data_IF_119115502713
#
_entry.id   IF_119115502713
#
_cell.length_a   1.000
_cell.length_b   1.000
_cell.length_c   1.000
_cell.angle_alpha   90.00
_cell.angle_beta   90.00
_cell.angle_gamma   90.00
#
_symmetry.space_group_name_H-M   'P 1'
#
loop_
_entity.id
_entity.type
_entity.pdbx_description
1 polymer ?
#
# COMPACT_ATOMS: atom_id res chain seq x y z
N UNK A 1 18.65 65.51 29.80
CA UNK A 1 18.18 64.30 30.55
C UNK A 1 18.94 63.20 30.30
N UNK A 2 19.89 62.60 31.29
CA UNK A 2 21.02 61.49 31.00
C UNK A 2 20.69 59.70 30.91
N UNK A 3 21.39 58.89 30.34
CA UNK A 3 22.03 57.83 30.45
C UNK A 3 21.54 57.04 31.71
N UNK A 4 20.83 55.64 31.00
CA UNK A 4 21.65 54.65 31.61
C UNK A 4 21.88 53.37 31.00
N UNK A 5 22.90 53.21 30.49
CA UNK A 5 23.53 51.74 30.23
C UNK A 5 23.61 50.73 31.52
N UNK A 6 23.29 49.85 31.76
CA UNK A 6 24.62 48.68 32.07
C UNK A 6 23.72 47.18 31.13
N UNK A 7 24.20 46.44 30.44
CA UNK A 7 24.76 45.54 31.04
C UNK A 7 24.34 43.96 31.57
N UNK A 8 23.81 43.05 30.82
CA UNK A 8 24.48 41.82 30.34
C UNK A 8 24.97 41.23 32.09
N UNK A 9 24.38 40.38 32.60
CA UNK A 9 24.56 38.80 32.91
C UNK A 9 23.63 37.92 33.90
N UNK A 10 23.44 37.27 34.11
CA UNK A 10 23.54 35.79 34.63
C UNK A 10 21.91 35.33 34.50
N UNK A 11 22.12 34.38 34.24
CA UNK A 11 20.52 33.56 34.53
C UNK A 11 20.50 32.36 33.59
N UNK A 12 22.06 31.64 32.63
CA UNK A 12 21.86 30.37 32.21
C UNK A 12 21.73 29.32 33.37
N UNK A 13 20.34 28.95 33.92
CA UNK A 13 19.95 27.88 34.50
C UNK A 13 19.96 26.35 33.66
N UNK A 14 21.50 25.46 34.01
CA UNK A 14 21.23 24.27 33.26
C UNK A 14 20.07 23.53 33.92
N UNK A 15 18.72 23.15 33.28
CA UNK A 15 17.92 22.14 33.24
C UNK A 15 18.85 21.08 32.92
N UNK A 16 19.55 20.35 33.63
CA UNK A 16 19.83 18.73 33.77
C UNK A 16 18.26 18.17 34.09
N UNK A 17 17.79 18.31 32.70
CA UNK A 17 16.37 17.03 33.20
C UNK A 17 17.64 15.78 33.21
N UNK A 18 17.50 15.14 34.68
CA UNK A 18 17.35 13.76 34.75
C UNK A 18 16.80 13.07 33.97
N UNK A 19 16.86 12.59 32.89
CA UNK A 19 16.52 11.82 32.16
C UNK A 19 16.47 10.57 32.55
N UNK A 20 15.18 9.93 32.92
CA UNK A 20 15.54 8.39 33.78
C UNK A 20 16.16 7.74 32.86
N UNK A 21 17.39 7.01 33.49
CA UNK A 21 18.87 6.08 32.58
C UNK A 21 18.00 4.89 32.94
N UNK A 22 16.79 4.86 32.52
CA UNK A 22 15.85 3.42 32.06
C UNK A 22 15.78 3.02 30.47
N UNK A 23 16.12 3.87 29.58
CA UNK A 23 16.42 3.44 28.15
C UNK A 23 17.31 2.04 27.74
N UNK A 24 18.30 2.38 28.65
CA UNK A 24 19.61 1.26 27.51
C UNK A 24 19.42 -0.25 27.79
N UNK A 25 18.30 -0.62 28.35
CA UNK A 25 17.81 -2.12 28.93
C UNK A 25 17.08 -2.85 27.82
N UNK A 26 16.33 -1.91 27.78
CA UNK A 26 14.98 -2.63 26.36
C UNK A 26 15.49 -3.20 25.24
N UNK A 27 16.88 -2.43 24.71
CA UNK A 27 17.51 -2.54 22.89
C UNK A 27 18.36 -4.09 23.08
N UNK A 28 18.85 -4.68 24.30
CA UNK A 28 19.70 -5.50 24.07
C UNK A 28 18.82 -7.26 24.01
N UNK A 29 17.64 -6.88 24.68
CA UNK A 29 16.65 -8.22 24.29
C UNK A 29 16.21 -8.22 22.87
N UNK A 30 16.54 -7.43 21.95
CA UNK A 30 15.81 -7.73 20.90
C UNK A 30 16.45 -8.39 20.00
N UNK A 31 17.91 -7.46 19.83
CA UNK A 31 18.65 -8.30 18.82
C UNK A 31 19.34 -9.19 19.27
N UNK A 32 19.15 -10.12 17.98
CA UNK A 32 19.26 -11.39 17.71
C UNK A 32 20.62 -12.10 17.30
N UNK A 33 21.70 -12.15 17.89
CA UNK A 33 23.40 -12.66 17.60
C UNK A 33 23.49 -13.64 16.00
N UNK A 34 22.07 -14.28 15.94
CA UNK A 34 22.11 -15.03 14.21
C UNK A 34 20.87 -14.67 13.91
N UNK A 35 21.09 -15.22 12.05
CA UNK A 35 19.74 -15.39 11.94
C UNK A 35 18.08 -16.51 11.95
N UNK A 36 18.91 -17.52 12.96
CA UNK A 36 17.95 -18.63 13.37
C UNK A 36 17.52 -17.98 14.77
N UNK A 37 17.99 -17.63 15.44
CA UNK A 37 17.58 -17.23 16.41
C UNK A 37 16.87 -15.96 16.26
N UNK A 38 16.83 -14.86 15.46
CA UNK A 38 15.66 -14.26 15.09
C UNK A 38 14.89 -14.69 14.63
N UNK A 39 14.44 -15.20 13.51
CA UNK A 39 13.87 -16.34 13.14
C UNK A 39 12.74 -16.66 14.56
N UNK A 40 13.84 -17.81 15.49
CA UNK A 40 12.77 -18.12 16.00
C UNK A 40 12.25 -17.60 17.19
N UNK A 41 12.76 -16.45 17.72
CA UNK A 41 12.13 -15.16 18.46
C UNK A 41 10.95 -14.61 17.76
N UNK A 42 10.76 -14.40 16.63
CA UNK A 42 9.87 -14.12 15.95
C UNK A 42 8.93 -14.90 15.79
N UNK A 43 8.79 -16.13 15.36
CA UNK A 43 7.45 -17.57 15.78
C UNK A 43 7.35 -17.73 17.08
N UNK A 44 8.36 -17.41 18.32
CA UNK A 44 7.80 -17.57 19.80
C UNK A 44 6.94 -16.12 20.36
N UNK A 45 7.77 -15.53 19.41
CA UNK A 45 6.74 -13.81 19.98
C UNK A 45 5.85 -12.76 19.32
N UNK A 46 5.32 -13.66 18.22
CA UNK A 46 4.35 -13.84 17.32
C UNK A 46 3.23 -14.80 17.85
N UNK A 47 3.47 -15.96 18.30
CA UNK A 47 2.99 -17.12 18.81
C UNK A 47 1.83 -16.62 20.52
N UNK A 48 2.14 -15.37 21.12
CA UNK A 48 1.61 -15.56 21.91
C UNK A 48 2.27 -14.40 23.55
N UNK A 49 3.11 -14.20 23.41
CA UNK A 49 4.61 -13.51 24.54
C UNK A 49 4.82 -11.94 23.93
N UNK A 50 4.75 -11.67 23.14
CA UNK A 50 5.23 -10.53 22.93
C UNK A 50 4.56 -9.41 21.49
N UNK A 51 4.01 -9.28 20.78
CA UNK A 51 3.36 -8.26 19.73
C UNK A 51 4.39 -7.14 19.49
N UNK A 52 4.80 -6.64 20.47
CA UNK A 52 5.85 -5.31 20.27
C UNK A 52 7.24 -5.78 20.07
N UNK A 53 7.40 -6.96 20.89
CA UNK A 53 8.76 -6.63 20.30
C UNK A 53 9.06 -7.62 18.92
N UNK A 54 7.50 -8.26 18.89
CA UNK A 54 7.82 -9.07 17.24
C UNK A 54 8.03 -8.48 16.14
N UNK A 55 7.52 -6.97 16.25
CA UNK A 55 7.69 -5.52 15.26
C UNK A 55 8.82 -5.21 15.32
N UNK A 56 9.76 -5.49 16.35
CA UNK A 56 11.08 -4.66 16.51
C UNK A 56 12.32 -5.44 16.10
N UNK A 57 11.96 -7.09 15.77
CA UNK A 57 12.67 -8.17 14.91
C UNK A 57 12.39 -7.59 13.51
N UNK A 58 11.38 -7.00 13.41
CA UNK A 58 11.22 -6.68 11.38
C UNK A 58 11.93 -5.62 10.98
N UNK A 59 12.75 -6.20 9.89
CA UNK A 59 13.63 -5.08 9.18
C UNK A 59 13.01 -4.01 9.09
N UNK A 60 13.35 -2.94 9.03
CA UNK A 60 12.49 -1.42 8.83
C UNK A 60 11.99 -1.57 7.17
N UNK A 61 13.08 -1.61 5.96
CA UNK A 61 12.13 -1.47 4.92
C UNK A 61 11.29 -2.20 4.48
N UNK A 62 10.80 -3.43 5.26
CA UNK A 62 9.87 -4.35 4.94
C UNK A 62 8.59 -3.79 5.76
N UNK A 63 9.10 -3.54 7.25
CA UNK A 63 7.72 -2.52 7.90
C UNK A 63 7.25 -1.61 7.61
N UNK A 64 7.59 -0.33 6.81
CA UNK A 64 7.11 0.87 6.63
C UNK A 64 6.22 0.72 5.64
N UNK A 65 6.34 -0.44 4.18
CA UNK A 65 5.54 -0.61 3.40
C UNK A 65 4.37 -1.29 3.99
N UNK A 66 4.34 -1.80 4.66
CA UNK A 66 3.45 -2.98 5.40
C UNK A 66 2.76 -1.82 6.66
N UNK A 67 3.17 -1.31 6.81
CA UNK A 67 2.51 -0.28 7.92
C UNK A 67 1.59 0.69 6.98
N UNK A 68 2.08 1.10 6.21
CA UNK A 68 1.69 2.17 5.20
C UNK A 68 0.44 1.18 4.38
N UNK A 69 0.57 -0.17 3.71
CA UNK A 69 -0.72 -0.94 3.49
C UNK A 69 -1.95 -0.68 4.43
N UNK A 70 -1.23 -1.36 5.49
CA UNK A 70 -2.42 -1.42 6.76
C UNK A 70 -3.05 -0.39 7.42
N UNK A 71 -2.59 0.85 7.69
CA UNK A 71 -3.27 1.95 7.23
C UNK A 71 -4.20 2.59 6.25
N UNK A 72 -3.94 2.03 5.07
CA UNK A 72 -4.72 2.29 3.79
C UNK A 72 -5.63 1.33 4.44
N UNK A 73 -6.02 0.23 4.33
CA UNK A 73 -6.88 -0.91 4.62
C UNK A 73 -7.61 -0.57 6.06
N UNK A 74 -7.15 0.48 7.06
CA UNK A 74 -7.46 1.04 8.30
C UNK A 74 -8.88 2.13 7.62
N UNK A 75 -8.36 2.93 6.72
CA UNK A 75 -8.93 4.23 6.46
C UNK A 75 -10.24 4.05 6.13
N UNK A 76 -11.14 4.51 6.71
CA UNK A 76 -12.55 4.89 6.74
C UNK A 76 -12.88 4.74 5.17
N UNK A 77 -11.90 5.61 4.43
CA UNK A 77 -12.61 5.98 3.39
C UNK A 77 -11.78 4.77 1.91
N UNK A 78 -11.20 3.48 2.80
CA UNK A 78 -10.91 2.50 1.67
C UNK A 78 -11.97 1.59 1.29
N UNK A 79 -13.06 1.05 2.59
CA UNK A 79 -14.30 0.46 2.32
C UNK A 79 -15.38 0.85 3.52
N UNK A 80 -16.20 1.20 3.51
CA UNK A 80 -17.44 1.09 4.54
C UNK A 80 -16.91 0.36 5.30
N UNK A 81 -16.50 -0.88 5.55
CA UNK A 81 -16.07 -1.78 6.84
C UNK A 81 -14.87 -1.48 7.28
N UNK A 82 -14.27 -0.38 6.72
CA UNK A 82 -12.83 -0.58 7.63
C UNK A 82 -12.30 0.09 8.69
N UNK A 83 -13.56 0.54 9.17
CA UNK A 83 -13.63 1.54 10.25
C UNK A 83 -14.03 0.16 11.15
N UNK A 84 -15.04 -0.45 11.05
CA UNK A 84 -15.39 -1.69 11.88
C UNK A 84 -14.34 -2.65 11.81
N UNK A 85 -13.78 -2.71 10.96
CA UNK A 85 -12.41 -4.26 11.08
C UNK A 85 -11.54 -3.18 12.15
N UNK A 86 -10.63 -1.90 11.28
CA UNK A 86 -9.67 -1.12 12.87
C UNK A 86 -10.52 -1.37 13.77
N UNK A 87 -11.66 -1.30 14.28
CA UNK A 87 -12.13 -0.68 15.86
C UNK A 87 -12.03 -2.90 16.36
N UNK A 88 -12.52 -3.81 15.55
CA UNK A 88 -12.30 -4.81 15.74
C UNK A 88 -10.77 -5.37 16.05
N UNK A 89 -10.30 -4.83 15.32
CA UNK A 89 -8.83 -5.78 15.71
C UNK A 89 -7.70 -4.66 16.42
N UNK A 90 -8.33 -3.43 16.02
CA UNK A 90 -6.78 -2.38 17.02
C UNK A 90 -7.58 -1.80 18.27
N UNK A 91 -8.97 -2.20 18.79
CA UNK A 91 -9.56 -1.56 19.74
C UNK A 91 -10.51 -0.21 19.41
N UNK A 92 -11.34 0.42 19.46
CA UNK A 92 -12.09 1.72 19.55
C UNK A 92 -11.10 3.14 19.57
N UNK A 93 -9.95 2.70 20.47
CA UNK A 93 -8.95 4.01 20.89
C UNK A 93 -7.94 4.08 19.67
N UNK A 94 -8.10 3.61 18.65
CA UNK A 94 -7.42 3.19 17.16
C UNK A 94 -8.11 4.20 16.60
N UNK A 95 -8.26 5.84 16.46
CA UNK A 95 -8.52 6.58 15.35
C UNK A 95 -7.80 6.88 14.23
N UNK A 96 -7.96 7.25 12.89
CA UNK A 96 -7.85 7.71 11.88
C UNK A 96 -6.33 8.61 12.04
N UNK A 97 -6.20 9.36 13.21
CA UNK A 97 -5.75 10.18 13.48
C UNK A 97 -4.49 9.76 14.37
N UNK A 98 -4.77 8.79 14.96
CA UNK A 98 -3.74 8.14 16.08
C UNK A 98 -3.12 7.30 14.77
N UNK A 99 -3.24 6.43 14.09
CA UNK A 99 -3.08 5.79 13.09
C UNK A 99 -1.69 6.57 12.32
N UNK A 100 -2.37 7.40 12.49
CA UNK A 100 -1.41 8.56 11.31
C UNK A 100 -0.38 9.22 12.21
N UNK A 101 -0.56 9.34 13.42
CA UNK A 101 0.39 9.40 14.69
C UNK A 101 1.53 8.29 14.79
N UNK A 102 0.72 7.35 14.59
CA UNK A 102 1.76 5.84 15.34
C UNK A 102 3.16 5.77 14.66
N UNK A 103 3.68 5.34 14.94
CA UNK A 103 5.31 5.14 14.47
C UNK A 103 4.96 3.62 14.22
N UNK A 104 5.78 2.61 12.70
CA UNK A 104 5.57 1.62 12.49
C UNK A 104 5.80 0.60 13.19
N UNK A 105 6.27 0.59 14.17
CA UNK A 105 6.55 -0.70 14.99
C UNK A 105 5.18 -0.54 15.63
N UNK A 106 4.84 0.59 16.31
CA UNK A 106 3.49 0.97 17.46
C UNK A 106 2.26 0.16 16.60
N UNK A 107 1.95 0.18 15.32
CA UNK A 107 0.84 0.01 14.59
C UNK A 107 0.85 -1.40 14.29
N UNK A 108 1.78 -1.84 13.25
CA UNK A 108 2.31 -3.00 13.46
C UNK A 108 2.00 -4.13 14.43
N UNK A 109 3.19 -3.87 15.37
CA UNK A 109 2.77 -4.43 16.85
C UNK A 109 1.56 -5.17 17.11
N UNK A 110 0.55 -3.44 16.72
CA UNK A 110 -0.94 -4.04 17.85
C UNK A 110 -1.69 -4.48 16.64
N UNK A 111 -0.96 -4.89 15.16
CA UNK A 111 -1.91 -5.58 14.46
C UNK A 111 -1.72 -6.83 14.58
N UNK A 112 -0.14 -7.30 15.10
CA UNK A 112 0.16 -8.71 15.25
C UNK A 112 -0.61 -8.67 16.79
N UNK A 113 -0.82 -8.17 17.50
CA UNK A 113 -1.41 -8.52 18.83
C UNK A 113 -3.04 -8.68 18.37
N UNK A 114 -3.78 -7.88 17.99
CA UNK A 114 -4.91 -7.85 17.38
C UNK A 114 -5.28 -9.43 16.87
N UNK A 115 -4.57 -9.65 15.73
CA UNK A 115 -4.10 -11.26 15.20
C UNK A 115 -4.18 -12.37 16.33
N UNK A 116 -3.41 -11.97 16.83
CA UNK A 116 -2.83 -13.26 18.44
C UNK A 116 -4.52 -13.23 19.16
N UNK A 117 -4.77 -11.96 19.55
CA UNK A 117 -6.22 -12.12 20.02
C UNK A 117 -7.31 -12.33 19.89
N UNK A 118 -7.24 -13.07 18.60
CA UNK A 118 -8.29 -13.80 17.52
C UNK A 118 -7.82 -15.00 17.74
N UNK A 119 -6.95 -15.74 18.03
CA UNK A 119 -6.40 -16.88 18.13
C UNK A 119 -6.15 -16.94 19.47
N UNK A 120 -7.15 -16.96 20.49
CA UNK A 120 -6.48 -17.27 21.81
C UNK A 120 -6.67 -18.61 22.50
N UNK A 121 -7.16 -19.37 21.53
CA UNK A 121 -6.74 -21.18 22.02
C UNK A 121 -5.31 -21.74 21.29
N UNK A 122 -4.48 -20.54 20.96
CA UNK A 122 -3.23 -21.42 20.18
C UNK A 122 -1.62 -21.28 21.22
N UNK A 123 -1.83 -22.18 21.07
CA UNK A 123 -0.20 -21.89 21.83
C UNK A 123 0.79 -22.84 20.84
N UNK A 124 1.45 -21.79 20.72
CA UNK A 124 3.09 -22.19 20.02
C UNK A 124 3.87 -22.48 20.77
N UNK A 125 4.36 -24.13 20.60
CA UNK A 125 5.64 -24.69 20.96
C UNK A 125 6.72 -25.40 20.05
N UNK A 126 7.69 -26.29 20.76
CA UNK A 126 8.84 -26.74 19.86
C UNK A 126 9.79 -25.72 18.79
N UNK A 127 9.83 -24.58 19.27
CA UNK A 127 9.86 -23.65 17.84
C UNK A 127 11.49 -24.04 17.68
N UNK A 128 12.22 -24.27 16.46
CA UNK A 128 13.05 -24.50 16.42
C UNK A 128 13.64 -24.08 14.72
N UNK A 129 14.88 -23.49 14.35
CA UNK A 129 15.37 -23.52 12.92
C UNK A 129 15.72 -25.26 12.74
N UNK A 130 15.26 -25.66 11.50
CA UNK A 130 15.97 -26.87 10.94
C UNK A 130 16.89 -26.55 9.36
N UNK A 131 16.76 -25.57 8.90
CA UNK A 131 17.73 -25.09 8.12
C UNK A 131 17.89 -23.62 7.76
N UNK A 132 18.79 -23.67 7.59
CA UNK A 132 19.45 -22.14 7.67
C UNK A 132 20.57 -21.98 5.74
N UNK A 133 20.45 -21.51 4.56
CA UNK A 133 20.79 -21.28 3.87
C UNK A 133 21.56 -19.86 3.29
N UNK A 134 21.90 -19.53 2.84
CA UNK A 134 22.86 -18.56 2.42
C UNK A 134 21.81 -18.07 1.08
N UNK A 135 21.15 -16.68 1.69
CA UNK A 135 20.18 -16.13 0.19
C UNK A 135 20.54 -15.06 -0.21
N UNK A 136 20.23 -14.20 -1.11
CA UNK A 136 20.38 -13.11 -2.07
C UNK A 136 21.01 -12.19 -0.84
N UNK A 137 21.98 -10.90 -1.75
CA UNK A 137 22.44 -9.96 -0.94
C UNK A 137 22.96 -9.83 0.80
N UNK A 138 23.67 -10.92 1.10
CA UNK A 138 23.72 -10.90 2.00
C UNK A 138 22.52 -11.06 3.64
N UNK A 139 21.37 -12.06 2.87
CA UNK A 139 20.56 -12.65 3.47
C UNK A 139 20.50 -14.00 3.95
N UNK A 140 20.03 -14.68 4.89
CA UNK A 140 19.85 -16.06 5.19
C UNK A 140 18.31 -16.55 5.55
N UNK A 141 18.37 -17.47 4.35
CA UNK A 141 16.60 -18.01 4.34
C UNK A 141 16.73 -19.13 5.60
N UNK A 142 16.32 -19.18 6.49
CA UNK A 142 15.89 -19.39 7.78
C UNK A 142 14.56 -20.46 7.94
N UNK A 143 14.48 -21.39 7.38
CA UNK A 143 13.64 -22.40 8.00
C UNK A 143 13.03 -22.92 9.68
N UNK A 144 12.30 -22.56 9.98
CA UNK A 144 11.20 -22.63 11.46
C UNK A 144 10.50 -23.81 11.57
N UNK A 145 10.80 -24.93 12.42
CA UNK A 145 9.51 -25.54 12.06
C UNK A 145 9.04 -25.28 13.98
N UNK A 146 7.22 -25.16 14.79
CA UNK A 146 7.23 -25.07 15.13
C UNK A 146 5.58 -26.28 15.63
N UNK A 147 5.37 -25.74 16.44
CA UNK A 147 3.51 -26.79 16.85
C UNK A 147 3.07 -25.94 17.13
N UNK A 148 2.00 -25.69 16.61
CA UNK A 148 0.63 -25.13 17.07
C UNK A 148 -0.27 -26.12 17.60
N UNK A 149 -0.87 -25.80 18.75
CA UNK A 149 -1.29 -26.87 19.48
C UNK A 149 -2.93 -25.76 19.77
N UNK A 150 -3.72 -26.19 18.91
CA UNK A 150 -5.33 -25.59 19.09
C UNK A 150 -6.40 -26.96 20.20
N UNK A 151 -7.13 -25.76 21.10
CA UNK A 151 -8.36 -26.42 21.39
C UNK A 151 -9.74 -27.19 20.13
N UNK A 152 -9.60 -26.08 19.03
CA UNK A 152 -10.51 -26.22 17.91
C UNK A 152 -10.13 -27.26 16.99
N UNK A 153 -8.65 -27.31 16.50
CA UNK A 153 -8.07 -27.63 15.63
C UNK A 153 -7.07 -28.65 15.49
N UNK A 154 -6.63 -29.57 16.93
CA UNK A 154 -5.98 -30.10 17.52
C UNK A 154 -4.43 -29.66 16.77
N UNK A 155 -3.31 -30.34 17.40
CA UNK A 155 -2.27 -30.57 17.44
C UNK A 155 -1.59 -30.36 15.59
N UNK A 156 -0.83 -29.39 15.24
CA UNK A 156 -0.23 -29.70 14.07
C UNK A 156 1.56 -29.32 14.02
N UNK A 157 2.38 -29.51 13.18
CA UNK A 157 3.37 -29.32 12.92
C UNK A 157 3.02 -28.53 11.80
N UNK A 158 3.90 -27.32 12.26
CA UNK A 158 4.10 -25.57 11.29
C UNK A 158 5.83 -25.49 10.69
N UNK A 159 5.85 -25.37 9.77
CA UNK A 159 7.20 -24.77 9.39
C UNK A 159 6.78 -23.92 8.19
N UNK A 160 7.89 -22.75 8.33
CA UNK A 160 7.77 -21.11 7.94
C UNK A 160 9.61 -21.15 7.60
N UNK A 161 9.34 -19.95 6.15
CA UNK A 161 10.61 -19.87 5.81
C UNK A 161 10.90 -18.18 5.25
N UNK A 162 12.01 -17.71 7.09
CA UNK A 162 12.11 -16.58 7.12
C UNK A 162 13.49 -15.97 6.00
N UNK A 163 13.70 -14.59 5.80
CA UNK A 163 14.36 -14.33 5.09
C UNK A 163 14.90 -13.27 6.09
N UNK A 164 16.00 -13.40 6.86
CA UNK A 164 16.85 -12.51 7.84
C UNK A 164 17.82 -11.65 7.02
N UNK A 165 17.95 -10.61 7.55
CA UNK A 165 19.41 -9.69 6.94
C UNK A 165 19.71 -9.32 8.64
N UNK A 166 21.60 -9.08 8.26
CA UNK A 166 22.56 -8.61 9.17
C UNK A 166 21.72 -6.73 9.39
N UNK A 167 22.07 -6.66 10.46
CA UNK A 167 21.77 -5.03 11.00
C UNK A 167 22.41 -4.61 11.89
N UNK A 168 23.71 -4.38 11.78
CA UNK A 168 24.63 -3.68 12.38
C UNK A 168 25.13 -4.72 13.61
N UNK A 169 25.18 -4.92 14.66
CA UNK A 169 25.71 -6.37 15.52
C UNK A 169 24.46 -7.86 15.32
N UNK A 170 23.46 -7.51 14.62
CA UNK A 170 22.20 -8.00 15.34
C UNK A 170 21.49 -8.83 13.85
N UNK A 171 20.29 -9.24 13.73
CA UNK A 171 19.93 -10.18 13.13
C UNK A 171 18.58 -9.75 12.77
N UNK A 172 17.61 -8.99 11.82
CA UNK A 172 16.27 -8.87 11.71
C UNK A 172 15.56 -9.45 10.44
N UNK A 173 14.40 -9.65 10.93
CA UNK A 173 13.50 -10.80 9.54
C UNK A 173 12.60 -10.40 8.87
N UNK A 174 12.99 -9.87 7.19
CA UNK A 174 11.53 -9.21 6.56
C UNK A 174 10.51 -9.63 7.11
N UNK A 175 9.58 -9.17 6.93
CA UNK A 175 8.02 -8.95 7.23
C UNK A 175 7.79 -10.06 6.19
N UNK A 176 7.07 -11.75 6.74
CA UNK A 176 6.89 -12.91 6.37
C UNK A 176 5.97 -12.54 4.83
N UNK A 177 5.89 -13.60 3.80
CA UNK A 177 4.80 -12.94 2.99
C UNK A 177 3.87 -13.43 3.00
N UNK A 178 3.29 -14.60 4.06
CA UNK A 178 1.90 -14.59 4.32
C UNK A 178 1.41 -13.65 4.92
N UNK A 179 2.28 -13.03 6.30
CA UNK A 179 1.09 -11.97 6.18
C UNK A 179 0.83 -10.66 5.77
N UNK A 180 1.72 -10.53 3.97
CA UNK A 180 1.59 -9.38 3.17
C UNK A 180 0.09 -10.49 2.59
N UNK A 181 0.37 -11.49 2.20
CA UNK A 181 -0.87 -12.02 1.84
C UNK A 181 -2.45 -12.12 2.28
N UNK A 182 -1.97 -12.12 4.31
CA UNK A 182 -3.26 -11.63 4.30
C UNK A 182 -3.51 -10.55 4.53
N UNK A 183 -2.77 -9.30 4.34
CA UNK A 183 -3.39 -7.91 3.62
C UNK A 183 -4.24 -7.97 2.78
N UNK A 184 -3.77 -9.02 2.03
CA UNK A 184 -4.99 -8.81 0.70
C UNK A 184 -5.56 -9.77 0.59
N UNK A 185 -6.11 -10.43 1.02
CA UNK A 185 -7.70 -11.30 1.71
C UNK A 185 -8.05 -10.27 2.55
N UNK A 186 -7.59 -9.65 3.33
CA UNK A 186 -7.91 -8.24 4.26
C UNK A 186 -8.61 -7.06 3.06
N UNK A 187 -7.89 -7.09 2.32
CA UNK A 187 -8.40 -5.61 0.49
C UNK A 187 -9.20 -6.62 -0.03
N UNK A 188 -9.26 -7.47 -0.05
CA UNK A 188 -10.15 -8.13 -0.95
C UNK A 188 -11.72 -8.60 -0.30
N UNK A 189 -11.65 -8.61 0.82
CA UNK A 189 -13.11 -8.51 1.57
C UNK A 189 -13.49 -7.07 1.52
N UNK A 190 -13.02 -6.58 2.25
CA UNK A 190 -12.69 -5.10 2.31
C UNK A 190 -13.10 -3.99 0.92
N UNK A 191 -12.82 -4.58 -0.14
CA UNK A 191 -13.00 -4.28 -1.21
C UNK A 191 -14.74 -4.66 -2.05
N UNK A 192 -14.90 -6.11 -1.34
CA UNK A 192 -16.12 -6.63 -2.15
C UNK A 192 -17.33 -5.92 -1.10
N UNK A 193 -17.26 -5.56 0.19
CA UNK A 193 -18.12 -4.46 0.39
C UNK A 193 -18.45 -2.86 0.14
N UNK A 194 -17.62 -2.54 -0.47
CA UNK A 194 -17.54 -1.16 -1.42
C UNK A 194 -18.88 -0.87 -2.27
N UNK A 195 -19.57 -0.18 -1.99
CA UNK A 195 -20.68 0.40 -2.81
C UNK A 195 -20.12 0.38 -4.50
N UNK A 196 -20.61 -0.27 -5.06
CA UNK A 196 -20.39 -0.12 -7.08
C UNK A 196 -21.13 0.78 -7.17
N UNK A 197 -21.40 2.06 -6.80
CA UNK A 197 -22.09 3.03 -7.20
C UNK A 197 -20.97 4.45 -8.10
N UNK A 198 -21.34 4.80 -9.46
CA UNK A 198 -20.69 5.27 -10.07
C UNK A 198 -21.36 6.56 -9.67
N UNK A 199 -20.28 7.66 -9.62
CA UNK A 199 -20.63 8.85 -10.00
C UNK A 199 -21.16 9.01 -11.52
N UNK A 200 -22.91 9.21 -11.47
CA UNK A 200 -23.56 9.66 -13.02
C UNK A 200 -22.97 10.87 -13.37
N UNK A 201 -22.70 11.23 -14.72
CA UNK A 201 -22.67 12.72 -15.41
C UNK A 201 -23.69 14.25 -15.15
N UNK A 202 -23.21 14.64 -14.35
CA UNK A 202 -24.05 15.89 -13.59
C UNK A 202 -24.24 16.76 -14.59
N UNK A 203 -23.44 17.12 -15.28
CA UNK A 203 -23.03 18.17 -16.56
C UNK A 203 -22.20 17.73 -17.69
N UNK A 204 -21.73 18.76 -18.45
CA UNK A 204 -20.22 18.70 -19.06
C UNK A 204 -19.31 18.30 -18.17
N UNK A 205 -18.10 17.92 -18.80
CA UNK A 205 -17.15 17.70 -18.31
C UNK A 205 -15.75 18.85 -18.00
N UNK A 206 -15.05 18.95 -17.46
CA UNK A 206 -14.05 19.42 -16.85
C UNK A 206 -12.92 19.75 -16.95
N UNK A 207 -12.72 18.18 -17.51
CA UNK A 207 -11.62 17.72 -18.01
C UNK A 207 -11.42 17.01 -19.05
N UNK A 208 -10.74 17.37 -20.09
CA UNK A 208 -10.70 16.43 -21.55
C UNK A 208 -10.10 15.50 -21.09
N UNK A 209 -11.00 14.24 -21.49
CA UNK A 209 -10.37 12.57 -21.27
C UNK A 209 -10.93 12.03 -22.92
N UNK A 210 -9.37 11.36 -23.24
CA UNK A 210 -9.83 10.80 -24.69
C UNK A 210 -8.76 9.35 -24.29
N UNK A 211 -9.49 8.33 -25.10
CA UNK A 211 -9.01 6.75 -25.29
C UNK A 211 -8.20 7.20 -26.59
N UNK A 212 -6.81 6.89 -27.01
CA UNK A 212 -6.31 7.10 -28.03
C UNK A 212 -5.23 5.93 -28.74
N UNK A 213 -5.45 5.72 -29.94
CA UNK A 213 -3.80 4.91 -29.67
C UNK A 213 -2.51 5.28 -30.14
N UNK A 214 -2.07 4.55 -29.52
CA UNK A 214 0.15 4.98 -29.28
C UNK A 214 0.68 3.97 -29.59
N UNK A 215 2.09 4.52 -29.20
CA UNK A 215 2.94 4.33 -29.33
C UNK A 215 4.44 4.26 -28.49
N UNK A 216 5.04 3.56 -28.29
CA UNK A 216 6.36 4.04 -27.33
C UNK A 216 7.62 4.58 -28.43
N UNK A 217 7.20 4.62 -29.68
CA UNK A 217 7.99 4.97 -30.65
C UNK A 217 7.50 5.92 -31.22
N UNK A 218 8.25 7.27 -32.19
CA UNK A 218 7.71 7.78 -33.07
C UNK A 218 7.24 7.55 -34.27
N UNK A 219 5.61 7.94 -34.56
CA UNK A 219 5.23 7.06 -36.21
C UNK A 219 4.10 8.35 -36.39
N UNK A 220 4.02 8.36 -37.96
CA UNK A 220 3.35 9.69 -38.20
C UNK A 220 2.56 9.97 -38.31
N UNK A 221 1.83 11.55 -38.07
CA UNK A 221 0.66 11.60 -37.60
C UNK A 221 0.31 11.65 -35.37
N UNK A 222 1.00 11.13 -35.38
CA UNK A 222 1.01 11.39 -33.32
C UNK A 222 1.85 12.18 -32.80
N UNK A 223 1.46 12.81 -32.34
CA UNK A 223 2.16 13.70 -31.00
C UNK A 223 2.81 13.02 -30.00
N UNK A 224 4.00 13.36 -29.27
CA UNK A 224 4.70 13.25 -28.11
C UNK A 224 3.59 14.06 -27.12
N UNK A 225 3.40 12.99 -26.39
CA UNK A 225 2.37 13.48 -24.61
C UNK A 225 3.57 13.04 -23.62
N UNK A 226 3.61 14.23 -22.44
CA UNK A 226 4.25 13.43 -21.29
C UNK A 226 3.39 12.51 -20.59
N UNK A 227 3.75 11.64 -20.09
CA UNK A 227 2.96 11.01 -18.79
C UNK A 227 2.81 11.22 -17.72
N UNK A 228 1.90 11.19 -16.72
CA UNK A 228 1.71 12.00 -15.55
C UNK A 228 2.48 11.44 -14.46
N UNK A 229 3.26 12.11 -13.60
CA UNK A 229 4.34 11.27 -12.79
C UNK A 229 5.14 10.04 -13.02
N UNK A 230 5.64 10.25 -14.56
CA UNK A 230 6.94 9.48 -15.07
C UNK A 230 8.19 10.56 -14.97
N UNK A 231 9.65 9.99 -14.46
CA UNK A 231 10.57 10.45 -15.13
C UNK A 231 11.34 9.70 -16.01
N UNK A 232 12.31 10.17 -16.73
CA UNK A 232 13.30 9.63 -17.31
C UNK A 232 12.78 9.28 -19.16
N UNK A 233 13.40 8.05 -19.52
CA UNK A 233 12.96 7.72 -21.00
C UNK A 233 11.80 7.15 -21.69
N UNK A 234 10.90 6.88 -20.29
CA UNK A 234 9.49 6.21 -20.38
C UNK A 234 8.35 7.59 -19.89
N UNK A 235 8.90 8.96 -19.81
CA UNK A 235 8.00 10.18 -19.38
C UNK A 235 7.59 10.21 -20.50
N UNK A 236 7.30 9.81 -21.68
CA UNK A 236 6.59 10.43 -23.35
C UNK A 236 5.88 9.18 -23.73
N UNK A 237 4.97 9.28 -24.55
CA UNK A 237 4.65 8.71 -25.22
C UNK A 237 3.89 9.04 -26.79
N UNK A 238 3.72 8.62 -27.70
CA UNK A 238 3.36 8.92 -29.50
C UNK A 238 1.83 8.67 -29.17
N UNK A 239 0.96 9.55 -29.24
CA UNK A 239 -0.32 9.48 -29.41
C UNK A 239 -1.22 10.21 -30.20
N UNK A 240 -2.08 9.18 -30.74
CA UNK A 240 -2.91 9.66 -31.97
C UNK A 240 -4.26 10.41 -31.45
N UNK A 241 -4.01 11.68 -30.83
CA UNK A 241 -5.02 12.01 -30.12
C UNK A 241 -6.36 12.66 -31.31
N UNK A 242 -5.87 12.84 -32.62
CA UNK A 242 -6.69 13.41 -33.64
C UNK A 242 -7.78 11.94 -34.07
N UNK A 243 -7.01 10.71 -33.57
CA UNK A 243 -7.81 9.40 -33.94
C UNK A 243 -8.62 8.81 -32.88
N UNK A 244 -8.43 9.67 -31.62
CA UNK A 244 -8.94 9.26 -30.59
C UNK A 244 -10.15 7.88 -30.75
N UNK A 245 -10.76 7.41 -30.46
CA UNK A 245 -11.32 6.21 -30.02
C UNK A 245 -12.26 6.62 -29.65
N UNK A 246 -12.80 7.16 -28.35
CA UNK A 246 -13.42 7.50 -27.24
C UNK A 246 -13.11 9.06 -26.43
N UNK A 247 -14.13 9.60 -26.12
CA UNK A 247 -13.87 11.26 -25.64
C UNK A 247 -14.63 11.21 -24.48
N UNK A 248 -14.76 11.80 -23.94
CA UNK A 248 -15.67 12.05 -22.87
C UNK A 248 -16.81 12.09 -22.75
N UNK A 249 -17.55 12.29 -24.27
CA UNK A 249 -18.73 11.95 -23.90
C UNK A 249 -19.25 10.54 -23.87
N UNK A 250 -18.64 9.34 -24.34
CA UNK A 250 -18.18 8.59 -24.13
C UNK A 250 -18.75 7.89 -22.57
N UNK A 251 -18.30 8.91 -21.66
CA UNK A 251 -18.43 8.50 -20.08
C UNK A 251 -19.61 8.56 -19.63
N UNK A 252 -20.10 7.81 -18.57
CA UNK A 252 -21.72 7.99 -18.06
C UNK A 252 -21.00 7.21 -17.01
N UNK A 253 -20.20 7.22 -16.11
CA UNK A 253 -19.98 7.37 -14.79
C UNK A 253 -18.09 6.93 -14.87
N UNK A 254 -18.12 7.71 -13.52
CA UNK A 254 -16.75 7.27 -12.95
C UNK A 254 -16.50 7.20 -11.45
N UNK A 255 -15.39 6.41 -11.01
CA UNK A 255 -15.44 6.61 -9.46
C UNK A 255 -14.35 6.45 -8.61
N UNK A 256 -13.43 6.61 -7.95
CA UNK A 256 -12.25 7.19 -7.57
C UNK A 256 -12.39 6.09 -6.12
N UNK A 257 -11.29 4.79 -6.29
CA UNK A 257 -10.98 4.35 -5.09
C UNK A 257 -9.18 3.84 -4.81
N UNK A 258 -8.75 3.34 -4.03
CA UNK A 258 -7.49 2.18 -4.03
C UNK A 258 -7.88 1.25 -4.57
N UNK A 259 -7.74 0.80 -6.05
CA UNK A 259 -7.63 -0.56 -6.58
C UNK A 259 -7.08 -0.55 -7.73
N UNK A 260 -5.56 0.37 -7.72
CA UNK A 260 -4.42 0.09 -8.46
C UNK A 260 -3.43 -1.19 -7.65
N UNK A 261 -3.38 -1.78 -8.08
CA UNK A 261 -2.11 -2.77 -7.06
C UNK A 261 -0.68 -2.75 -7.75
N UNK A 262 0.16 -1.67 -7.06
CA UNK A 262 1.35 -1.14 -8.02
C UNK A 262 2.62 -2.14 -8.07
N UNK A 263 2.37 -3.17 -6.93
CA UNK A 263 3.13 -4.39 -6.41
C UNK A 263 2.95 -5.62 -5.45
N UNK A 264 2.60 -6.30 -5.16
CA UNK A 264 2.54 -7.63 -4.08
C UNK A 264 3.48 -6.70 -2.67
N UNK A 265 3.86 -6.02 -2.95
CA UNK A 265 4.46 -5.60 -1.63
C UNK A 265 4.63 -4.11 -1.39
N UNK A 266 3.56 -2.93 -2.49
CA UNK A 266 3.44 -1.82 -2.32
C UNK A 266 1.57 -1.43 -1.22
N UNK A 267 1.21 -0.81 -1.00
CA UNK A 267 -0.12 0.27 -1.35
C UNK A 267 -0.58 0.46 -2.56
N UNK A 268 -1.81 -0.06 -2.44
CA UNK A 268 -2.29 0.52 -3.16
C UNK A 268 -2.15 1.57 -3.83
N UNK A 269 -2.23 2.32 -5.23
CA UNK A 269 -2.29 3.10 -5.92
C UNK A 269 -3.88 3.28 -5.73
N UNK A 270 -4.21 5.06 -5.85
CA UNK A 270 -5.65 5.37 -6.25
C UNK A 270 -6.16 5.19 -7.83
N UNK A 271 -7.19 4.53 -7.90
CA UNK A 271 -7.63 4.79 -9.30
C UNK A 271 -8.52 5.35 -9.76
N UNK A 272 -9.09 5.68 -10.55
CA UNK A 272 -10.60 5.81 -11.65
C UNK A 272 -10.96 4.94 -12.42
N UNK A 273 -12.22 4.23 -12.00
CA UNK A 273 -12.74 3.58 -12.53
C UNK A 273 -13.60 4.69 -13.51
N UNK A 274 -13.94 4.08 -14.50
CA UNK A 274 -14.30 4.62 -15.78
C UNK A 274 -15.74 4.01 -16.39
N UNK A 275 -16.72 4.56 -16.55
CA UNK A 275 -17.60 3.65 -16.90
C UNK A 275 -17.81 4.11 -18.42
N UNK A 276 -18.28 3.18 -19.96
CA UNK A 276 -18.55 3.63 -20.46
C UNK A 276 -20.19 3.98 -21.17
N UNK A 277 -20.62 4.33 -21.95
CA UNK A 277 -21.88 4.10 -22.44
C UNK A 277 -21.75 3.06 -23.53
N UNK A 278 -23.27 2.53 -23.64
CA UNK A 278 -23.29 1.35 -24.85
C UNK A 278 -22.61 1.42 -26.08
N UNK A 279 -22.53 2.38 -26.70
CA UNK A 279 -21.79 3.06 -27.81
C UNK A 279 -20.40 3.10 -27.95
N UNK A 280 -19.55 3.84 -26.84
CA UNK A 280 -18.25 4.00 -26.71
C UNK A 280 -17.49 2.31 -26.24
N UNK A 281 -18.40 1.70 -25.84
CA UNK A 281 -18.63 -0.27 -25.22
C UNK A 281 -18.23 -1.18 -26.47
N UNK A 282 -19.22 -0.89 -27.28
CA UNK A 282 -19.26 -1.13 -28.57
C UNK A 282 -17.91 -1.09 -29.26
N UNK A 283 -17.30 0.32 -29.77
CA UNK A 283 -16.48 0.89 -30.69
C UNK A 283 -15.43 0.70 -29.73
N UNK A 284 -14.99 0.13 -28.41
CA UNK A 284 -14.12 -0.50 -27.74
C UNK A 284 -13.28 -1.29 -28.02
N UNK A 285 -14.80 -2.63 -27.44
CA UNK A 285 -15.06 -3.85 -27.93
C UNK A 285 -14.62 -4.23 -29.48
N UNK A 286 -15.10 -3.46 -30.58
CA UNK A 286 -14.85 -3.92 -32.07
C UNK A 286 -13.34 -3.37 -32.00
N UNK A 287 -13.10 -2.03 -31.95
CA UNK A 287 -11.66 -2.03 -31.85
C UNK A 287 -10.52 -2.91 -31.31
N UNK A 288 -10.90 -3.68 -30.24
CA UNK A 288 -9.84 -3.73 -29.61
C UNK A 288 -9.79 -5.71 -29.89
N UNK A 289 -11.09 -6.47 -30.31
CA UNK A 289 -11.00 -7.06 -30.95
C UNK A 289 -10.15 -7.06 -32.38
N UNK A 290 -10.50 -6.22 -33.10
CA UNK A 290 -9.11 -6.25 -34.21
C UNK A 290 -7.67 -6.03 -34.44
N UNK A 291 -7.46 -5.22 -32.73
CA UNK A 291 -5.63 -4.70 -32.44
C UNK A 291 -5.37 -5.14 -31.25
N UNK A 292 -5.41 -6.36 -31.25
CA UNK A 292 -4.78 -7.33 -29.93
C UNK A 292 -3.39 -7.25 -29.93
N UNK A 293 -2.55 -7.10 -28.46
CA UNK A 293 -1.12 -6.42 -28.57
C UNK A 293 -1.08 -5.07 -29.05
N UNK A 294 -2.16 -3.85 -29.85
CA UNK A 294 -1.95 -3.09 -30.12
C UNK A 294 -1.88 -1.83 -28.81
N UNK A 295 -1.40 -0.59 -28.12
CA UNK A 295 -1.22 -0.20 -27.33
C UNK A 295 -1.95 1.73 -27.24
N UNK A 296 -2.72 1.17 -26.43
CA UNK A 296 -3.81 2.79 -25.89
C UNK A 296 -3.02 3.04 -25.01
N UNK A 297 -3.34 4.92 -24.92
CA UNK A 297 -3.53 5.69 -23.99
C UNK A 297 -4.88 6.57 -23.49
N UNK A 298 -4.58 6.15 -22.18
CA UNK A 298 -5.66 7.06 -21.98
C UNK A 298 -5.08 8.75 -21.60
N UNK A 299 -5.28 9.78 -22.18
CA UNK A 299 -5.03 10.96 -22.29
C UNK A 299 -5.92 12.01 -20.97
N UNK A 300 -5.81 12.64 -20.17
CA UNK A 300 -6.15 13.15 -19.75
C UNK A 300 -5.85 15.04 -19.62
N UNK A 301 -6.98 16.23 -19.89
CA UNK A 301 -5.78 17.29 -20.29
C UNK A 301 -4.73 17.30 -20.74
N UNK A 302 -4.51 16.45 -21.96
CA UNK A 302 -3.23 16.85 -22.91
C UNK A 302 -1.93 16.14 -22.19
N UNK A 303 -2.24 15.40 -20.84
CA UNK A 303 -1.33 14.41 -20.36
C UNK A 303 -1.82 13.20 -20.56
N UNK A 304 -0.79 12.39 -20.93
CA UNK A 304 -0.97 10.80 -20.59
C UNK A 304 -1.08 10.19 -19.07
N UNK A 305 -1.85 9.54 -18.68
CA UNK A 305 -2.68 9.20 -17.32
C UNK A 305 -1.98 7.85 -17.11
N UNK A 306 -2.76 6.88 -18.55
CA UNK A 306 -2.45 5.66 -18.72
C UNK A 306 -1.70 4.95 -19.57
N UNK A 307 -0.85 4.34 -19.93
CA UNK A 307 -0.53 3.78 -21.39
C UNK A 307 -0.59 1.89 -21.30
N UNK A 308 -1.58 1.70 -21.86
CA UNK A 308 -1.28 -0.37 -21.70
C UNK A 308 -1.27 -0.85 -23.38
N UNK A 309 -0.54 -2.04 -22.84
CA UNK A 309 -1.12 -3.04 -24.33
C UNK A 309 -2.16 -3.45 -23.92
N UNK A 310 -2.93 -3.78 -25.20
CA UNK A 310 -4.21 -4.01 -25.54
C UNK A 310 -3.81 -5.47 -25.18
N UNK A 311 -4.30 -6.72 -23.84
CA UNK A 311 -4.13 -7.81 -23.72
C UNK A 311 -5.08 -8.81 -24.25
N UNK A 312 -6.61 -8.07 -24.37
CA UNK A 312 -7.78 -8.82 -24.88
C UNK A 312 -8.92 -7.98 -25.32
N UNK A 313 -9.86 -8.14 -25.63
CA UNK A 313 -11.66 -7.59 -25.89
C UNK A 313 -11.67 -7.34 -24.55
N UNK A 314 -11.65 -5.45 -24.38
CA UNK A 314 -12.09 -4.46 -23.54
C UNK A 314 -13.67 -4.27 -23.35
N UNK A 315 -13.98 -4.16 -22.54
CA UNK A 315 -15.96 -4.13 -22.80
C UNK A 315 -16.10 -2.24 -21.53
N UNK A 316 -17.44 -2.76 -20.80
CA UNK A 316 -18.27 -1.15 -20.34
C UNK A 316 -17.40 -0.63 -19.34
N UNK A 317 -16.02 -1.00 -18.91
CA UNK A 317 -15.20 -0.76 -17.95
C UNK A 317 -13.89 -0.53 -18.54
N UNK A 318 -13.21 0.64 -17.82
CA UNK A 318 -11.99 0.99 -18.16
C UNK A 318 -11.48 1.43 -16.40
N UNK A 319 -10.18 1.19 -16.32
CA UNK A 319 -9.59 1.09 -14.84
C UNK A 319 -8.33 1.89 -15.25
N UNK A 320 -8.17 3.45 -14.77
CA UNK A 320 -7.40 4.52 -14.76
C UNK A 320 -6.79 4.48 -13.47
N UNK A 321 -5.28 3.86 -13.56
CA UNK A 321 -4.25 3.99 -12.11
C UNK A 321 -3.13 5.25 -12.64
N UNK A 322 -3.31 6.05 -11.30
CA UNK A 322 -2.87 7.12 -11.06
C UNK A 322 -1.76 7.02 -9.64
N UNK A 323 -0.49 6.50 -10.52
CA UNK A 323 0.55 5.93 -9.46
C UNK A 323 1.09 7.72 -8.71
N UNK A 324 1.31 7.48 -7.16
CA UNK A 324 2.06 9.21 -6.66
C UNK A 324 0.95 9.92 -6.62
N UNK A 325 -0.67 9.58 -7.15
CA UNK A 325 -1.59 10.77 -6.49
C UNK A 325 -1.74 9.79 -5.23
N UNK A 326 -3.10 11.27 -4.70
CA UNK A 326 -3.98 11.07 -3.20
C UNK A 326 -4.93 10.51 -4.23
N UNK A 327 -6.10 9.69 -3.02
CA UNK A 327 -7.45 9.40 -2.88
C UNK A 327 -7.74 10.52 -3.99
N UNK A 328 -7.97 11.60 -2.96
CA UNK A 328 -8.62 13.46 -3.21
C UNK A 328 -8.24 13.95 -4.73
N UNK A 329 -7.20 13.42 -4.94
CA UNK A 329 -7.00 13.90 -5.86
C UNK A 329 -7.14 12.75 -7.70
N UNK A 330 -7.54 11.90 -7.23
CA UNK A 330 -8.04 10.61 -7.90
C UNK A 330 -9.93 11.52 -8.40
N UNK A 331 -10.13 11.14 -6.44
CA UNK A 331 -11.89 11.70 -6.64
C UNK A 331 -12.13 13.10 -6.95
N UNK A 332 -10.92 14.04 -7.21
CA UNK A 332 -11.23 15.53 -7.46
C UNK A 332 -11.47 15.01 -9.18
N UNK A 333 -10.47 13.94 -9.69
CA UNK A 333 -10.44 14.60 -11.16
C UNK A 333 -11.79 13.59 -11.78
N UNK A 334 -12.68 12.51 -11.30
CA UNK A 334 -13.74 11.69 -10.69
C UNK A 334 -14.93 12.57 -11.28
N UNK A 335 -14.58 13.58 -10.29
CA UNK A 335 -15.90 14.65 -10.30
C UNK A 335 -15.68 15.34 -11.60
N UNK A 336 -14.47 15.97 -12.08
CA UNK A 336 -14.09 17.02 -13.39
C UNK A 336 -14.70 15.71 -14.17
N UNK A 337 -14.55 14.99 -14.31
CA UNK A 337 -14.81 14.04 -15.34
C UNK A 337 -16.64 14.03 -15.89
N UNK A 338 -16.68 13.76 -14.58
CA UNK A 338 -18.24 13.62 -14.73
C UNK A 338 -18.98 14.92 -14.53
N UNK A 339 -18.27 16.19 -14.15
CA UNK A 339 -19.17 17.67 -14.26
C UNK A 339 -19.84 17.44 -13.13
N UNK A 340 -19.33 16.70 -11.69
CA UNK A 340 -20.13 17.50 -10.79
C UNK A 340 -19.20 18.72 -9.68
N UNK A 341 -20.42 19.51 -9.51
CA UNK A 341 -19.79 20.28 -8.38
C UNK A 341 -19.50 20.01 -7.36
N UNK A 342 -18.61 20.48 -6.23
CA UNK A 342 -18.19 19.85 -5.18
C UNK A 342 -18.99 21.00 -4.49
#
# INVERSE_FOLDING_TARGET
>A
MPHLRHMLASGLALLLAQLPAGAAWAEEDVCAPSPEEAAVRFVQWSGGTDARRTAELIQPRSLAPFKQRLAQLMDARYSPDSEAFRERLLGPGWTAQRMAAATDKELVGQFLAGGQALRRDWKISNVRAIDSQRGLLDAREVTVSYQVDSASLGSSTQKRTFTAYPSGKCWLVQMPIESRARLDEIAQTLKASRPQVDIARAGPARADWQLAPASYTERPGMKELARRGAAGASSSAWVDTAAALLTEKDLVGARAAWDCEASFAGPEDPAIWLTLSADGSNTLTEWTRAHHGAILAMVVSGQVAVIARVGGVLGTKLQMCLPGASLEQAQTLANDLMGTRR
#
